data_IF_604272307902
#
_entry.id   IF_604272307902
#
_cell.length_a   1.000
_cell.length_b   1.000
_cell.length_c   1.000
_cell.angle_alpha   90.00
_cell.angle_beta   90.00
_cell.angle_gamma   90.00
#
_symmetry.space_group_name_H-M   'P 1'
#
loop_
_entity.id
_entity.type
_entity.pdbx_description
1 polymer ?
#
# COMPACT_ATOMS: atom_id res chain seq x y z
N UNK A 1 -22.49 42.21 -7.55
CA UNK A 1 -21.85 40.95 -6.67
C UNK A 1 -21.45 39.95 -8.24
N UNK A 2 -22.02 39.70 -9.10
CA UNK A 2 -21.59 38.83 -10.17
C UNK A 2 -20.04 39.30 -10.68
N UNK A 3 -19.76 40.73 -10.78
CA UNK A 3 -18.53 41.32 -11.27
C UNK A 3 -17.37 41.28 -10.66
N UNK A 4 -17.61 41.54 -9.24
CA UNK A 4 -16.42 41.33 -8.52
C UNK A 4 -16.35 39.94 -8.07
N UNK A 5 -17.22 38.98 -7.68
CA UNK A 5 -16.81 37.11 -7.93
C UNK A 5 -15.99 36.93 -9.53
N UNK A 6 -16.63 37.17 -9.93
CA UNK A 6 -15.54 37.04 -11.83
C UNK A 6 -14.05 37.91 -11.77
N UNK A 7 -13.93 39.02 -10.92
CA UNK A 7 -12.47 39.26 -10.79
C UNK A 7 -11.61 38.64 -10.02
N UNK A 8 -12.28 38.32 -9.00
CA UNK A 8 -11.41 37.21 -8.08
C UNK A 8 -11.06 36.15 -8.49
N UNK A 9 -12.17 35.30 -9.40
CA UNK A 9 -11.82 33.60 -9.70
C UNK A 9 -10.98 34.14 -10.78
N UNK A 10 -10.82 35.39 -11.95
CA UNK A 10 -9.71 35.15 -12.72
C UNK A 10 -8.41 35.61 -12.18
N UNK A 11 -8.56 36.49 -11.36
CA UNK A 11 -7.09 36.33 -10.19
C UNK A 11 -6.38 35.57 -10.06
N UNK A 12 -7.29 34.23 -9.34
CA UNK A 12 -7.00 32.97 -8.51
C UNK A 12 -6.36 32.27 -9.56
N UNK A 13 -7.35 32.13 -10.82
CA UNK A 13 -7.14 30.94 -11.58
C UNK A 13 -5.89 31.51 -12.31
N UNK A 14 -5.77 32.75 -12.49
CA UNK A 14 -4.19 33.02 -13.21
C UNK A 14 -3.02 32.40 -12.22
N UNK A 15 -3.13 31.60 -11.53
CA UNK A 15 -1.77 31.22 -10.60
C UNK A 15 -1.83 29.95 -11.01
N UNK A 16 -3.00 29.03 -11.52
CA UNK A 16 -2.50 28.06 -12.24
C UNK A 16 -2.34 27.85 -13.86
N UNK A 17 -1.53 26.96 -14.61
CA UNK A 17 -1.36 27.25 -15.76
C UNK A 17 -2.76 26.31 -16.50
N UNK A 18 -2.96 27.47 -18.05
CA UNK A 18 -4.37 27.06 -18.60
C UNK A 18 -4.46 24.83 -18.64
N UNK A 19 -3.91 24.40 -19.19
CA UNK A 19 -3.68 23.40 -19.29
C UNK A 19 -3.82 22.52 -18.12
N UNK A 20 -4.28 22.95 -16.75
CA UNK A 20 -4.35 22.08 -15.76
C UNK A 20 -5.72 22.86 -14.94
N UNK A 21 -6.15 23.30 -16.08
CA UNK A 21 -8.27 23.95 -15.42
C UNK A 21 -8.89 23.09 -16.17
N UNK A 22 -9.81 22.95 -15.49
CA UNK A 22 -11.26 21.89 -15.96
C UNK A 22 -12.61 23.09 -15.72
N UNK A 23 -11.83 24.02 -14.91
CA UNK A 23 -13.28 25.07 -14.60
C UNK A 23 -12.60 26.43 -15.29
N UNK A 24 -13.52 27.25 -15.16
CA UNK A 24 -13.35 28.20 -15.95
C UNK A 24 -13.83 29.52 -14.84
N UNK A 25 -13.50 30.98 -15.09
CA UNK A 25 -13.84 32.15 -13.85
C UNK A 25 -15.42 32.11 -13.65
N UNK A 26 -16.10 31.96 -14.76
CA UNK A 26 -17.65 32.13 -14.59
C UNK A 26 -18.17 30.82 -13.53
N UNK A 27 -17.43 29.61 -13.84
CA UNK A 27 -17.83 28.43 -13.36
C UNK A 27 -17.50 28.44 -11.63
N UNK A 28 -16.43 29.37 -11.46
CA UNK A 28 -15.72 29.93 -9.72
C UNK A 28 -16.62 30.48 -9.47
N UNK A 29 -17.33 31.49 -9.59
CA UNK A 29 -17.88 32.89 -9.59
C UNK A 29 -19.53 32.57 -9.32
N UNK A 30 -20.07 31.37 -9.80
CA UNK A 30 -21.53 30.95 -9.63
C UNK A 30 -21.49 29.58 -8.79
N UNK A 31 -20.86 29.14 -7.93
CA UNK A 31 -20.35 28.40 -7.47
C UNK A 31 -20.08 28.79 -5.99
N UNK A 32 -20.75 28.77 -4.64
CA UNK A 32 -20.35 29.06 -3.25
C UNK A 32 -18.90 28.36 -2.82
N UNK A 33 -19.05 27.36 -3.15
CA UNK A 33 -17.70 25.93 -2.96
C UNK A 33 -17.71 25.19 -3.85
N UNK A 34 -16.57 24.85 -4.22
CA UNK A 34 -16.22 23.76 -4.83
C UNK A 34 -14.92 23.22 -5.40
N UNK A 35 -14.55 21.57 -6.51
CA UNK A 35 -13.42 21.78 -6.26
C UNK A 35 -13.28 20.50 -7.67
N UNK A 36 -11.81 20.77 -8.03
CA UNK A 36 -12.04 20.10 -9.56
C UNK A 36 -10.58 19.57 -9.50
N UNK A 37 -10.60 18.51 -10.10
CA UNK A 37 -9.01 17.69 -10.64
C UNK A 37 -8.89 17.14 -11.95
N UNK A 38 -7.92 17.79 -12.43
CA UNK A 38 -7.28 17.23 -13.55
C UNK A 38 -6.39 17.56 -13.86
N UNK A 39 -5.57 16.35 -14.43
CA UNK A 39 -4.30 15.91 -14.66
C UNK A 39 -2.75 16.23 -13.19
N UNK A 40 -3.93 15.70 -12.43
CA UNK A 40 -2.47 15.94 -10.76
C UNK A 40 -3.14 16.94 -10.11
N UNK A 41 -3.57 18.31 -10.97
CA UNK A 41 -3.67 19.34 -10.52
C UNK A 41 -5.26 19.43 -9.22
N UNK A 42 -5.07 19.52 -8.47
CA UNK A 42 -6.38 19.91 -7.33
C UNK A 42 -6.47 21.16 -7.70
N UNK A 43 -7.84 21.67 -7.61
CA UNK A 43 -8.23 22.97 -7.39
C UNK A 43 -9.68 23.09 -6.56
N UNK A 44 -9.43 23.83 -5.45
CA UNK A 44 -10.61 23.91 -4.38
C UNK A 44 -10.69 25.43 -4.19
N UNK A 45 -12.13 26.16 -4.01
CA UNK A 45 -12.31 27.49 -3.49
C UNK A 45 -13.95 27.65 -2.71
N UNK A 46 -14.03 28.73 -2.08
CA UNK A 46 -14.86 28.49 -1.23
C UNK A 46 -14.96 30.47 -1.43
N UNK A 47 -16.41 30.59 -1.08
CA UNK A 47 -16.54 32.16 -1.03
C UNK A 47 -16.99 32.19 0.35
N UNK A 48 -16.45 33.62 0.46
CA UNK A 48 -17.10 34.25 1.97
C UNK A 48 -17.00 35.88 1.51
N UNK A 49 -17.29 36.71 2.64
CA UNK A 49 -17.29 38.00 3.37
C UNK A 49 -16.53 38.42 4.26
N UNK A 50 -16.14 39.88 3.77
CA UNK A 50 -15.50 40.66 4.91
C UNK A 50 -15.89 40.95 5.57
N UNK A 51 -15.15 41.55 6.81
CA UNK A 51 -16.21 42.54 7.95
C UNK A 51 -17.22 43.99 6.78
N UNK A 52 -16.60 44.02 6.15
CA UNK A 52 -17.64 45.48 5.40
C UNK A 52 -18.70 44.68 4.66
N UNK A 53 -18.52 43.22 4.08
CA UNK A 53 -19.62 42.81 3.23
C UNK A 53 -18.96 42.92 1.75
N UNK A 54 -17.87 43.12 1.70
CA UNK A 54 -17.19 42.76 0.25
C UNK A 54 -16.50 41.31 0.19
N UNK A 55 -16.89 40.53 -0.85
CA UNK A 55 -16.96 38.99 -1.05
C UNK A 55 -15.55 38.60 -1.52
N UNK A 56 -14.99 37.82 -0.85
CA UNK A 56 -13.53 37.30 -1.35
C UNK A 56 -13.68 35.36 -1.77
N UNK A 57 -12.56 35.66 -2.18
CA UNK A 57 -12.52 33.93 -2.78
C UNK A 57 -10.94 33.43 -1.75
N UNK A 58 -11.46 32.36 -1.03
CA UNK A 58 -10.05 31.56 -0.97
C UNK A 58 -10.15 30.72 -1.69
N UNK A 59 -9.30 30.33 -2.48
CA UNK A 59 -8.38 29.66 -3.44
C UNK A 59 -7.49 28.94 -3.20
N UNK A 60 -7.18 27.31 -3.79
CA UNK A 60 -6.18 26.61 -3.59
C UNK A 60 -5.85 25.83 -4.66
N UNK A 61 -5.04 26.04 -4.67
CA UNK A 61 -4.29 25.07 -6.07
C UNK A 61 -3.02 24.11 -5.99
N UNK A 62 -3.16 22.64 -5.88
CA UNK A 62 -1.88 21.54 -5.27
C UNK A 62 -1.79 21.28 -6.82
N UNK A 63 -0.65 21.12 -7.17
CA UNK A 63 0.06 19.78 -8.59
C UNK A 63 0.88 19.23 -7.43
N UNK A 64 0.66 18.02 -7.14
CA UNK A 64 1.71 17.06 -7.38
C UNK A 64 2.46 17.38 -6.31
N UNK A 65 2.43 17.81 -4.67
CA UNK A 65 3.77 17.91 -3.69
C UNK A 65 4.77 18.10 -3.79
N UNK A 66 5.75 19.19 -3.97
CA UNK A 66 5.53 20.32 -2.74
C UNK A 66 5.02 21.56 -3.07
N UNK A 67 4.13 21.33 -4.29
CA UNK A 67 3.54 22.67 -4.90
C UNK A 67 2.20 23.39 -4.69
N UNK A 68 2.02 23.27 -3.38
CA UNK A 68 0.56 23.37 -2.57
C UNK A 68 0.45 25.23 -2.27
N UNK A 69 -0.11 25.92 -2.98
CA UNK A 69 -0.37 27.31 -2.91
C UNK A 69 -1.99 27.41 -2.13
N UNK A 70 -2.05 28.29 -1.12
CA UNK A 70 -3.46 28.59 -0.79
C UNK A 70 -3.51 30.28 -0.82
N UNK A 71 -4.63 31.23 -0.99
CA UNK A 71 -4.75 32.18 -0.59
C UNK A 71 -6.50 32.72 -1.50
N UNK A 72 -6.55 33.99 -0.31
CA UNK A 72 -7.58 34.55 -0.44
C UNK A 72 -7.33 35.94 -1.43
N UNK A 73 -8.88 36.12 -2.30
CA UNK A 73 -8.44 36.91 -3.36
C UNK A 73 -9.84 37.83 -3.14
N UNK A 74 -9.32 39.12 -3.23
CA UNK A 74 -10.22 40.05 -3.76
C UNK A 74 -10.53 40.92 -5.43
N UNK A 75 -11.30 41.54 -5.35
CA UNK A 75 -12.13 42.25 -6.31
C UNK A 75 -11.36 43.14 -7.24
N UNK A 76 -10.25 44.07 -6.11
CA UNK A 76 -9.05 45.06 -6.28
C UNK A 76 -8.20 44.31 -6.63
N UNK A 77 -7.99 43.38 -6.81
CA UNK A 77 -7.13 42.32 -6.59
C UNK A 77 -5.91 42.35 -5.80
N UNK A 78 -5.83 42.35 -3.98
CA UNK A 78 -5.69 42.37 -3.54
C UNK A 78 -5.29 40.92 -3.13
N UNK A 79 -4.51 40.17 -2.34
CA UNK A 79 -4.52 39.08 -1.73
C UNK A 79 -3.56 39.16 -0.70
N UNK A 80 -3.99 37.76 0.35
CA UNK A 80 -3.69 37.52 1.34
C UNK A 80 -3.20 36.17 1.58
N UNK A 81 -2.54 35.82 1.87
CA UNK A 81 -1.88 34.14 1.99
C UNK A 81 -2.23 33.40 3.35
N UNK A 82 -2.64 32.22 2.72
CA UNK A 82 -3.83 31.45 3.78
C UNK A 82 -2.24 30.20 3.90
N UNK A 83 -2.51 29.74 5.32
CA UNK A 83 -1.05 29.06 5.42
C UNK A 83 -1.00 27.56 5.02
N UNK A 84 -0.23 26.86 4.67
CA UNK A 84 -0.26 25.72 4.00
C UNK A 84 0.48 24.60 4.34
N UNK A 85 0.40 23.47 4.47
CA UNK A 85 1.45 22.73 4.98
C UNK A 85 3.00 22.57 4.86
N UNK A 86 3.93 22.54 5.26
CA UNK A 86 5.36 22.27 5.18
C UNK A 86 5.64 21.30 4.30
N UNK A 87 6.21 20.92 3.40
CA UNK A 87 6.44 20.08 2.80
C UNK A 87 8.00 19.25 2.82
N UNK A 88 8.33 20.13 4.21
CA UNK A 88 10.00 19.47 4.74
C UNK A 88 9.83 19.83 6.08
N UNK A 89 10.73 19.24 7.01
CA UNK A 89 11.60 19.71 8.47
C UNK A 89 12.81 19.79 7.98
N UNK A 90 13.38 20.81 9.45
CA UNK A 90 15.06 20.64 9.66
C UNK A 90 15.11 19.39 10.40
N UNK A 91 15.81 18.74 10.33
CA UNK A 91 16.71 17.04 11.16
C UNK A 91 17.85 18.00 11.96
N UNK A 92 17.42 17.39 12.90
CA UNK A 92 18.41 17.51 14.32
C UNK A 92 19.61 16.29 14.29
N UNK A 93 20.81 16.56 14.76
CA UNK A 93 21.58 15.40 14.76
C UNK A 93 21.25 14.86 16.37
N UNK A 94 21.15 16.06 17.21
CA UNK A 94 20.44 15.37 18.73
C UNK A 94 18.81 14.91 18.55
N UNK A 95 18.63 13.06 19.03
CA UNK A 95 17.46 12.65 18.89
C UNK A 95 16.43 13.57 19.82
N UNK A 96 16.69 14.14 20.73
CA UNK A 96 15.53 14.64 21.82
C UNK A 96 15.18 15.71 21.19
N UNK A 97 16.11 16.87 20.30
CA UNK A 97 15.86 18.15 19.61
C UNK A 97 15.05 17.63 18.31
N UNK A 98 15.70 16.54 17.40
CA UNK A 98 14.96 15.84 16.83
C UNK A 98 13.31 15.70 16.62
N UNK A 99 13.12 15.01 17.72
CA UNK A 99 11.68 14.68 18.35
C UNK A 99 11.02 15.75 18.48
N UNK A 100 11.33 16.89 19.33
CA UNK A 100 10.67 17.98 19.28
C UNK A 100 10.16 18.54 17.73
N UNK A 101 11.55 18.66 16.59
CA UNK A 101 11.43 19.40 15.77
C UNK A 101 9.78 19.05 14.78
N UNK A 102 10.04 17.29 14.83
CA UNK A 102 9.64 16.56 14.32
C UNK A 102 7.81 16.58 15.30
N UNK A 103 7.66 17.00 15.86
CA UNK A 103 6.17 17.37 16.41
C UNK A 103 5.49 18.49 16.22
N UNK A 104 6.49 19.32 16.28
CA UNK A 104 6.21 20.48 15.87
C UNK A 104 5.48 20.90 14.26
N UNK A 105 6.37 19.90 13.53
CA UNK A 105 5.88 19.82 12.37
C UNK A 105 4.75 19.61 11.81
N UNK A 106 4.63 18.03 12.28
CA UNK A 106 2.98 17.79 12.90
C UNK A 106 1.99 18.39 13.08
N UNK A 107 2.30 18.97 14.06
CA UNK A 107 1.20 19.66 14.81
C UNK A 107 0.95 21.19 14.02
N UNK A 108 1.33 21.37 13.12
CA UNK A 108 1.85 22.80 12.43
C UNK A 108 0.94 22.27 11.10
N UNK A 109 1.41 20.81 10.62
CA UNK A 109 0.69 20.73 9.04
C UNK A 109 -0.87 20.31 9.74
N UNK A 110 -0.85 19.45 10.77
CA UNK A 110 -2.52 19.33 11.25
C UNK A 110 -3.23 20.53 11.50
N UNK A 111 -2.85 21.58 12.56
CA UNK A 111 -3.43 22.86 12.10
C UNK A 111 -4.00 23.46 10.83
N UNK A 112 -2.97 23.46 9.53
CA UNK A 112 -3.15 23.73 8.61
C UNK A 112 -3.86 23.25 7.61
N UNK A 113 -4.20 21.83 7.59
CA UNK A 113 -4.86 20.62 6.86
C UNK A 113 -6.46 20.91 7.38
N UNK A 114 -6.04 21.18 8.90
CA UNK A 114 -7.43 21.69 9.46
C UNK A 114 -8.45 22.73 8.95
N UNK A 115 -7.83 24.16 8.99
CA UNK A 115 -7.36 25.36 8.58
C UNK A 115 -8.27 25.01 7.20
N UNK A 116 -7.76 24.60 6.14
CA UNK A 116 -8.17 24.08 4.59
C UNK A 116 -9.35 23.40 4.54
N UNK A 117 -9.84 22.39 5.35
CA UNK A 117 -11.09 21.81 5.37
C UNK A 117 -12.01 22.98 5.72
N UNK A 118 -11.66 23.17 6.86
CA UNK A 118 -13.13 24.08 7.70
C UNK A 118 -13.54 25.68 6.84
N UNK A 119 -12.25 25.85 5.54
CA UNK A 119 -12.34 27.00 4.83
C UNK A 119 -13.21 26.30 3.31
N UNK A 120 -13.60 24.94 3.54
CA UNK A 120 -13.98 24.23 1.95
C UNK A 120 -13.02 23.90 1.16
N UNK A 121 -11.25 24.13 1.23
CA UNK A 121 -10.47 23.83 0.31
C UNK A 121 -10.09 22.75 0.02
N UNK A 122 -10.58 21.74 0.83
CA UNK A 122 -10.02 20.49 0.85
C UNK A 122 -11.53 19.61 0.62
N UNK A 123 -11.58 18.63 0.70
CA UNK A 123 -12.72 17.58 0.80
C UNK A 123 -12.78 17.23 2.04
N UNK A 124 -14.30 17.06 2.60
CA UNK A 124 -14.43 16.28 3.52
C UNK A 124 -13.70 15.10 3.51
N UNK A 125 -13.34 14.70 5.12
CA UNK A 125 -13.12 13.34 5.00
C UNK A 125 -13.82 12.04 4.91
N UNK A 126 -13.65 11.15 3.67
CA UNK A 126 -14.08 9.92 3.29
C UNK A 126 -14.79 10.27 1.86
N UNK A 127 -14.48 11.69 0.92
CA UNK A 127 -14.75 11.64 -0.19
C UNK A 127 -13.89 11.92 -1.32
N UNK A 128 -12.79 11.73 -1.33
CA UNK A 128 -11.51 11.36 -2.36
C UNK A 128 -10.68 10.04 -1.66
N UNK A 129 -10.95 9.01 -2.28
CA UNK A 129 -10.41 7.83 -2.07
C UNK A 129 -8.91 7.48 -1.96
N UNK A 130 -7.75 8.97 -2.78
CA UNK A 130 -6.53 8.78 -3.47
C UNK A 130 -5.85 9.49 -2.25
N UNK A 131 -6.14 10.47 -1.54
CA UNK A 131 -5.22 10.75 -0.44
C UNK A 131 -6.09 10.82 0.74
N UNK A 132 -6.81 10.48 1.67
CA UNK A 132 -7.27 10.09 2.80
C UNK A 132 -7.08 9.47 3.97
N UNK A 133 -5.51 8.60 3.32
CA UNK A 133 -5.16 7.42 4.06
C UNK A 133 -4.11 8.41 5.07
N UNK A 134 -3.19 9.12 4.39
CA UNK A 134 -2.32 9.86 5.26
C UNK A 134 -2.76 10.85 5.79
N UNK A 135 -3.52 11.79 5.40
CA UNK A 135 -4.23 12.72 6.02
C UNK A 135 -4.69 12.42 7.78
N UNK A 136 -5.32 10.82 7.69
CA UNK A 136 -5.86 10.43 9.13
C UNK A 136 -4.59 10.57 9.97
N UNK A 137 -3.78 9.84 9.40
CA UNK A 137 -2.41 9.55 9.89
C UNK A 137 -1.52 10.62 10.75
N UNK A 138 -1.45 11.63 9.81
CA UNK A 138 -1.16 12.98 10.29
C UNK A 138 -1.97 13.44 11.25
N UNK A 139 -3.23 13.69 11.20
CA UNK A 139 -3.92 14.41 11.86
C UNK A 139 -4.42 13.54 13.57
N UNK A 140 -3.76 12.55 14.03
CA UNK A 140 -3.87 12.00 14.63
C UNK A 140 -2.98 11.65 15.34
N UNK A 141 -1.64 11.97 14.99
CA UNK A 141 -0.03 11.97 15.87
C UNK A 141 0.21 10.18 16.28
N UNK A 142 -0.51 9.19 15.03
CA UNK A 142 -0.14 8.24 14.82
C UNK A 142 -1.29 7.18 15.79
N UNK A 143 -2.62 7.95 16.17
CA UNK A 143 -3.43 6.40 16.76
C UNK A 143 -5.19 7.20 16.04
N UNK A 144 -5.63 6.22 15.39
CA UNK A 144 -7.08 6.31 14.87
C UNK A 144 -8.28 5.82 16.18
N UNK A 145 -8.77 6.62 16.80
CA UNK A 145 -10.26 6.78 17.26
C UNK A 145 -10.94 6.90 16.69
N UNK A 146 -12.27 6.11 16.22
CA UNK A 146 -13.51 6.61 15.52
C UNK A 146 -14.63 6.76 16.67
N UNK A 147 -15.39 7.97 16.59
CA UNK A 147 -16.47 8.30 17.56
C UNK A 147 -17.41 6.94 17.76
N UNK A 148 -17.71 6.02 19.20
CA UNK A 148 -18.76 5.95 19.75
C UNK A 148 -18.20 5.65 20.92
N UNK A 149 -18.84 6.02 21.98
CA UNK A 149 -19.04 5.35 23.09
C UNK A 149 -18.62 4.21 23.95
N UNK A 150 -18.16 2.96 24.86
CA UNK A 150 -17.09 1.96 25.16
C UNK A 150 -17.83 1.21 25.87
N UNK A 151 -17.68 -0.82 24.74
CA UNK A 151 -17.41 -1.45 25.50
C UNK A 151 -16.85 -2.01 25.72
N UNK A 152 -16.18 -1.66 27.13
CA UNK A 152 -15.31 -2.39 28.47
C UNK A 152 -14.88 -3.64 27.80
N UNK A 153 -13.69 -3.83 26.98
CA UNK A 153 -12.80 -5.09 26.84
C UNK A 153 -11.62 -5.39 25.66
N UNK A 154 -11.45 -4.22 25.03
CA UNK A 154 -10.31 -3.96 24.16
C UNK A 154 -9.12 -3.26 24.69
N UNK A 155 -8.46 -4.18 25.19
CA UNK A 155 -6.61 -3.66 25.13
C UNK A 155 -6.42 -3.78 24.27
N UNK A 156 -5.08 -2.77 24.00
CA UNK A 156 -3.97 -2.64 23.15
C UNK A 156 -4.28 -2.30 22.03
N UNK A 157 -4.60 -1.48 21.56
CA UNK A 157 -3.97 -0.94 19.93
C UNK A 157 -2.93 -0.83 19.92
N UNK A 158 -1.95 -0.65 19.15
CA UNK A 158 -0.69 -0.28 18.53
C UNK A 158 -0.40 0.82 17.49
N UNK A 159 -0.14 1.86 17.81
CA UNK A 159 0.61 3.47 17.26
C UNK A 159 0.59 3.48 15.99
N UNK A 160 0.50 2.47 14.84
CA UNK A 160 1.04 3.06 13.33
C UNK A 160 0.00 2.46 12.48
N UNK A 161 -1.17 2.75 12.58
CA UNK A 161 -2.34 3.32 11.22
C UNK A 161 -2.45 2.37 10.35
N UNK A 162 -1.50 0.78 9.90
CA UNK A 162 -2.22 0.14 8.85
C UNK A 162 -2.46 -1.15 9.68
N UNK A 163 -4.01 -1.72 9.89
CA UNK A 163 -4.36 -3.05 10.17
C UNK A 163 -3.71 -4.07 8.75
N UNK A 164 -3.08 -5.21 9.03
CA UNK A 164 -2.83 -6.00 8.33
C UNK A 164 -3.52 -7.33 8.50
N UNK A 165 -5.35 -7.36 9.20
CA UNK A 165 -5.96 -8.28 8.90
C UNK A 165 -5.21 -9.57 10.02
N UNK A 166 -6.02 -10.56 9.35
CA UNK A 166 -5.43 -11.64 9.81
C UNK A 166 -4.26 -11.99 11.10
N UNK A 167 -5.04 -10.95 12.04
CA UNK A 167 -4.22 -11.49 13.31
C UNK A 167 -2.47 -11.05 13.40
N UNK A 168 -2.22 -10.81 12.22
CA UNK A 168 -0.83 -10.03 11.89
C UNK A 168 -0.64 -8.82 12.67
N UNK A 169 -1.55 -7.66 12.87
CA UNK A 169 -0.46 -6.78 14.14
C UNK A 169 -0.32 -7.04 15.42
N UNK A 170 -0.32 -8.02 16.17
CA UNK A 170 0.10 -8.24 17.30
C UNK A 170 1.50 -8.99 17.14
N UNK A 171 1.94 -9.71 16.62
CA UNK A 171 3.24 -10.33 15.98
C UNK A 171 4.40 -9.12 15.17
N UNK A 172 3.31 -8.20 14.76
CA UNK A 172 4.51 -7.04 13.51
C UNK A 172 4.40 -6.16 14.70
N UNK A 173 3.69 -6.00 15.86
CA UNK A 173 3.74 -4.46 16.66
C UNK A 173 4.82 -3.54 16.64
N UNK A 174 6.11 -4.33 16.92
CA UNK A 174 7.37 -3.93 17.39
C UNK A 174 7.88 -3.37 15.86
N UNK A 175 7.74 -4.19 14.83
CA UNK A 175 8.24 -4.24 13.19
C UNK A 175 7.49 -2.63 12.95
N UNK A 176 5.97 -2.76 13.07
CA UNK A 176 5.90 -1.27 12.23
C UNK A 176 5.30 -0.36 13.42
N UNK A 177 6.56 -0.56 14.84
CA UNK A 177 6.72 0.80 15.32
C UNK A 177 8.04 1.29 15.14
N UNK A 178 9.13 0.72 14.02
CA UNK A 178 10.01 1.03 13.04
C UNK A 178 9.67 2.15 12.79
N UNK A 179 10.78 3.60 12.77
CA UNK A 179 11.11 4.63 12.03
C UNK A 179 10.83 4.66 10.64
N UNK A 180 11.49 3.30 9.90
CA UNK A 180 11.51 2.78 8.49
C UNK A 180 10.21 2.83 7.96
N UNK A 181 9.42 2.06 8.78
CA UNK A 181 7.57 2.10 8.54
C UNK A 181 7.09 3.02 8.00
N UNK A 182 7.27 4.56 8.87
CA UNK A 182 6.36 5.44 8.39
C UNK A 182 7.11 5.75 6.90
N UNK A 183 8.52 5.79 6.90
CA UNK A 183 8.96 6.55 5.97
C UNK A 183 8.72 5.76 4.72
N UNK A 184 8.48 4.45 4.58
CA UNK A 184 8.01 3.49 3.72
C UNK A 184 6.76 3.78 2.88
N UNK A 185 5.95 4.26 4.19
CA UNK A 185 4.40 4.31 3.94
C UNK A 185 4.10 5.76 3.11
N UNK A 186 5.27 6.63 3.28
CA UNK A 186 5.18 7.88 2.71
C UNK A 186 5.73 7.78 1.47
N UNK A 187 6.93 7.03 1.37
CA UNK A 187 8.03 7.23 -0.18
C UNK A 187 6.56 6.47 -1.20
N UNK A 188 5.86 5.19 -0.44
CA UNK A 188 4.43 4.13 -1.34
C UNK A 188 3.82 4.97 -1.67
N UNK A 189 3.35 6.10 -0.68
CA UNK A 189 2.30 6.70 -1.06
C UNK A 189 2.43 8.25 -2.09
N UNK A 190 3.85 8.28 -1.77
CA UNK A 190 4.55 9.43 -2.97
C UNK A 190 4.61 8.61 -4.26
N UNK A 191 4.85 7.66 -4.48
CA UNK A 191 4.99 7.02 -5.54
C UNK A 191 3.42 6.88 -6.11
N UNK A 192 2.31 6.19 -5.22
CA UNK A 192 1.15 5.88 -5.47
C UNK A 192 0.57 7.36 -6.91
N UNK A 193 0.95 8.47 -5.44
CA UNK A 193 0.05 9.83 -6.38
C UNK A 193 1.44 10.61 -7.39
N UNK A 194 2.52 9.91 -7.88
CA UNK A 194 2.60 10.08 -8.69
C UNK A 194 3.09 9.49 -9.86
N UNK A 195 2.98 8.06 -10.03
CA UNK A 195 3.04 6.88 -10.62
C UNK A 195 2.00 5.85 -10.65
N UNK A 196 1.67 5.09 -11.68
CA UNK A 196 1.09 3.93 -11.35
C UNK A 196 1.75 3.29 -10.78
N UNK A 197 0.97 2.42 -9.65
CA UNK A 197 1.62 1.53 -8.85
C UNK A 197 0.90 0.11 -8.81
N UNK A 198 1.84 -0.95 -9.02
CA UNK A 198 0.56 -2.13 -8.43
C UNK A 198 1.73 -2.98 -7.24
N UNK A 199 0.68 -3.44 -6.72
CA UNK A 199 -0.81 -3.74 -6.68
C UNK A 199 -1.60 -2.08 -6.25
N UNK A 200 -2.81 -2.10 -6.52
CA UNK A 200 -4.16 -1.37 -6.11
C UNK A 200 -3.78 -1.29 -4.75
N UNK A 201 -3.74 -0.30 -4.34
CA UNK A 201 -3.54 -0.21 -2.04
C UNK A 201 -4.19 -1.19 -1.05
N UNK A 202 -5.57 -0.98 -2.01
CA UNK A 202 -6.54 -1.96 -1.13
C UNK A 202 -5.72 -3.82 -0.90
N UNK A 203 -4.98 -4.08 -2.16
CA UNK A 203 -5.14 -5.32 -2.29
C UNK A 203 -3.21 -5.27 -2.03
N UNK A 204 -2.47 -4.29 -1.48
CA UNK A 204 -1.01 -4.35 -1.00
C UNK A 204 -0.90 -5.27 0.52
N UNK A 205 -1.45 -5.37 0.81
CA UNK A 205 -1.78 -6.50 2.13
C UNK A 205 -2.37 -7.87 2.23
N UNK A 206 -3.08 -8.03 0.76
CA UNK A 206 -4.15 -9.37 0.51
C UNK A 206 -3.60 -10.60 1.25
N UNK A 207 -2.24 -10.82 1.11
CA UNK A 207 -1.82 -11.88 1.36
C UNK A 207 -1.68 -12.29 3.40
N UNK A 208 -1.83 -11.00 4.15
CA UNK A 208 -1.83 -11.42 5.57
C UNK A 208 -3.52 -11.70 5.62
N UNK A 209 -4.30 -10.67 4.67
CA UNK A 209 -5.75 -11.23 4.47
C UNK A 209 -6.55 -12.50 4.67
N UNK A 210 -5.77 -12.73 3.56
CA UNK A 210 -6.13 -14.57 2.87
C UNK A 210 -5.39 -15.52 3.67
N UNK A 211 -4.28 -15.29 4.81
CA UNK A 211 -3.35 -16.26 5.18
C UNK A 211 -3.28 -15.79 6.62
N UNK A 212 -4.06 -16.01 7.60
CA UNK A 212 -4.24 -14.90 8.83
C UNK A 212 -2.93 -16.29 9.57
N UNK A 213 -1.95 -15.67 10.39
CA UNK A 213 -1.01 -15.23 11.12
C UNK A 213 -0.81 -17.28 11.84
N UNK A 214 -1.78 -17.08 12.98
CA UNK A 214 -1.80 -18.70 13.20
C UNK A 214 -2.02 -19.82 11.93
N UNK A 215 -2.71 -19.28 10.65
CA UNK A 215 -2.96 -20.56 10.15
C UNK A 215 -1.63 -21.13 8.97
N UNK A 216 -0.56 -19.78 9.02
CA UNK A 216 0.68 -20.23 8.17
C UNK A 216 1.18 -21.52 8.11
N UNK A 217 1.20 -22.18 7.51
CA UNK A 217 1.59 -23.71 7.07
C UNK A 217 2.92 -23.57 6.41
N UNK A 218 2.64 -22.91 5.28
CA UNK A 218 4.01 -22.39 4.26
C UNK A 218 3.89 -21.10 3.77
N UNK A 219 5.14 -20.96 3.86
CA UNK A 219 5.77 -19.10 2.81
C UNK A 219 6.29 -19.73 1.37
N UNK A 220 5.88 -19.04 0.90
CA UNK A 220 6.53 -19.34 -0.74
C UNK A 220 7.07 -17.90 -1.25
N UNK A 221 8.79 -17.09 -0.89
CA UNK A 221 8.75 -15.81 -1.32
C UNK A 221 9.01 -15.10 -2.88
N UNK A 222 8.30 -14.28 -3.32
CA UNK A 222 8.45 -13.70 -4.46
C UNK A 222 9.42 -12.42 -4.47
N UNK A 223 9.74 -11.97 -5.45
CA UNK A 223 10.43 -10.92 -5.17
C UNK A 223 9.72 -9.43 -5.50
N UNK A 224 9.01 -9.13 -6.77
CA UNK A 224 8.03 -8.13 -6.88
C UNK A 224 6.90 -8.39 -7.35
N UNK A 225 5.94 -7.40 -7.15
CA UNK A 225 4.43 -8.10 -7.73
C UNK A 225 4.78 -7.63 -9.54
N UNK A 226 3.72 -8.34 -10.16
CA UNK A 226 3.96 -8.16 -11.71
C UNK A 226 3.72 -6.33 -11.95
N UNK A 227 4.49 -6.10 -12.91
CA UNK A 227 4.83 -4.77 -13.46
C UNK A 227 3.69 -4.74 -14.36
N UNK A 228 2.40 -5.30 -14.82
CA UNK A 228 1.68 -4.77 -16.34
C UNK A 228 0.22 -4.82 -15.55
N UNK A 229 -0.58 -4.48 -15.95
CA UNK A 229 -1.76 -3.48 -15.71
C UNK A 229 -2.56 -4.90 -15.33
N UNK A 230 -3.50 -4.94 -14.37
CA UNK A 230 -4.17 -5.81 -13.55
C UNK A 230 -3.59 -7.52 -13.65
N UNK A 231 -2.21 -7.51 -13.08
CA UNK A 231 -1.57 -8.55 -13.22
C UNK A 231 -1.23 -8.94 -11.48
N UNK A 232 -0.94 -7.87 -10.94
CA UNK A 232 -0.68 -7.89 -9.51
C UNK A 232 -1.67 -7.70 -8.54
N UNK A 233 -1.93 -8.34 -7.16
CA UNK A 233 -3.48 -8.61 -6.84
C UNK A 233 -3.25 -8.86 -5.27
N UNK A 234 -1.94 -8.65 -5.14
CA UNK A 234 -1.21 -9.10 -3.25
C UNK A 234 -0.48 -9.91 -3.33
N UNK A 235 -0.61 -11.29 -4.33
CA UNK A 235 -0.27 -12.57 -4.19
C UNK A 235 0.77 -12.74 -4.79
N UNK A 236 2.03 -12.87 -4.36
CA UNK A 236 3.18 -13.57 -4.78
C UNK A 236 3.25 -14.63 -5.86
N UNK A 237 3.62 -14.56 -7.14
CA UNK A 237 3.24 -15.05 -8.47
C UNK A 237 1.97 -15.38 -8.67
N UNK A 238 1.11 -14.66 -8.31
CA UNK A 238 -0.39 -14.62 -8.72
C UNK A 238 -0.98 -13.96 -9.92
N UNK A 239 -1.72 -14.11 -10.18
CA UNK A 239 -2.62 -13.05 -11.32
C UNK A 239 -3.80 -13.88 -11.41
N UNK A 240 -4.80 -12.74 -11.48
CA UNK A 240 -6.38 -12.70 -11.51
C UNK A 240 -6.89 -13.52 -12.29
N UNK A 241 -8.12 -14.46 -12.32
CA UNK A 241 -8.88 -15.17 -13.36
C UNK A 241 -9.03 -14.49 -14.46
N UNK A 242 -8.75 -15.05 -15.67
CA UNK A 242 -8.91 -14.40 -16.73
C UNK A 242 -7.66 -13.18 -17.63
N UNK A 243 -6.62 -13.73 -16.85
CA UNK A 243 -5.18 -12.61 -16.74
C UNK A 243 -4.12 -13.91 -17.60
N UNK A 244 -3.84 -13.11 -18.48
CA UNK A 244 -2.68 -14.42 -19.33
C UNK A 244 -1.32 -14.52 -17.99
N UNK A 245 -1.57 -15.70 -18.14
CA UNK A 245 -0.65 -16.65 -17.00
C UNK A 245 0.88 -16.23 -17.63
N UNK A 246 1.47 -15.44 -16.46
CA UNK A 246 3.31 -15.09 -16.54
C UNK A 246 4.39 -16.08 -16.90
N UNK A 247 5.12 -15.68 -17.10
CA UNK A 247 6.24 -17.20 -17.52
C UNK A 247 6.76 -17.81 -16.49
N UNK A 248 6.47 -16.41 -15.34
CA UNK A 248 6.75 -17.50 -13.95
C UNK A 248 6.04 -18.38 -13.56
N UNK A 249 4.67 -17.65 -13.43
CA UNK A 249 3.75 -19.21 -13.03
C UNK A 249 3.81 -20.01 -14.23
N UNK A 250 3.87 -20.13 -15.22
CA UNK A 250 4.10 -21.08 -16.64
C UNK A 250 4.80 -21.83 -15.85
N UNK A 251 6.08 -21.55 -15.17
CA UNK A 251 7.03 -22.56 -14.68
C UNK A 251 6.98 -23.29 -13.52
N UNK A 252 6.17 -22.41 -12.88
CA UNK A 252 6.00 -23.01 -11.56
C UNK A 252 4.38 -23.85 -11.98
N UNK A 253 3.65 -23.99 -12.50
CA UNK A 253 2.86 -24.76 -12.87
C UNK A 253 3.33 -26.35 -13.36
N UNK A 254 4.39 -26.20 -14.50
CA UNK A 254 4.95 -27.25 -15.15
C UNK A 254 5.50 -28.13 -13.91
N UNK A 255 6.09 -27.47 -13.28
CA UNK A 255 6.85 -28.47 -11.99
C UNK A 255 5.41 -28.53 -11.11
N UNK A 256 4.52 -27.74 -10.88
CA UNK A 256 3.52 -28.03 -10.08
C UNK A 256 2.66 -29.81 -10.93
N UNK A 257 2.94 -29.69 -11.72
CA UNK A 257 2.13 -31.79 -12.36
C UNK A 257 2.94 -31.97 -12.89
N UNK A 258 4.27 -31.68 -12.81
CA UNK A 258 5.25 -32.79 -12.88
C UNK A 258 5.50 -33.58 -10.94
N UNK A 259 5.61 -32.81 -10.31
CA UNK A 259 6.07 -32.74 -8.81
C UNK A 259 4.63 -33.64 -8.37
N UNK A 260 3.53 -33.36 -8.45
CA UNK A 260 2.41 -33.87 -8.04
C UNK A 260 2.19 -35.24 -9.15
N UNK A 261 2.44 -35.57 -10.52
CA UNK A 261 2.17 -36.43 -11.37
C UNK A 261 0.74 -36.54 -12.06
N UNK A 262 0.50 -35.19 -12.18
CA UNK A 262 -0.47 -34.92 -13.12
C UNK A 262 -0.37 -34.41 -14.46
N UNK A 263 -1.12 -34.38 -15.29
CA UNK A 263 -0.97 -33.53 -16.36
C UNK A 263 -1.36 -32.38 -16.60
N UNK A 264 -0.58 -31.02 -16.90
CA UNK A 264 -0.82 -29.72 -16.72
C UNK A 264 -2.04 -29.49 -17.38
N UNK A 265 -2.64 -30.41 -18.11
CA UNK A 265 -4.16 -29.70 -18.59
C UNK A 265 -5.32 -30.22 -17.50
N UNK A 266 -4.94 -30.67 -16.78
CA UNK A 266 -5.68 -31.14 -15.05
C UNK A 266 -5.41 -29.92 -14.42
N UNK A 267 -4.93 -29.65 -14.48
CA UNK A 267 -4.70 -27.83 -13.68
C UNK A 267 -5.85 -26.77 -14.56
N UNK A 268 -6.23 -26.43 -13.65
CA UNK A 268 -7.67 -25.26 -13.84
C UNK A 268 -6.39 -23.86 -14.93
N UNK A 269 -7.47 -23.49 -15.53
CA UNK A 269 -6.68 -22.39 -17.06
C UNK A 269 -6.88 -21.12 -16.52
N UNK A 270 -6.26 -21.04 -15.43
CA UNK A 270 -6.39 -19.59 -14.58
C UNK A 270 -4.63 -19.30 -13.92
N UNK A 271 -4.59 -18.24 -13.47
CA UNK A 271 -3.41 -17.80 -12.63
C UNK A 271 -3.45 -17.60 -11.43
N UNK A 272 -4.92 -17.81 -10.84
CA UNK A 272 -4.80 -17.14 -9.58
C UNK A 272 -4.75 -18.63 -8.05
N UNK A 273 -3.89 -17.76 -7.57
CA UNK A 273 -3.24 -18.68 -6.38
C UNK A 273 -4.31 -18.67 -4.84
N UNK A 274 -5.16 -18.06 -5.07
CA UNK A 274 -5.98 -17.50 -3.38
C UNK A 274 -6.16 -19.05 -2.88
N UNK A 275 -6.45 -20.01 -3.70
CA UNK A 275 -6.96 -21.12 -3.26
C UNK A 275 -5.73 -21.93 -2.14
N UNK A 276 -4.11 -21.25 -2.60
CA UNK A 276 -3.39 -21.90 -1.70
C UNK A 276 -3.65 -20.86 -0.57
N UNK A 277 -3.43 -19.68 -0.55
CA UNK A 277 -3.68 -19.02 0.24
C UNK A 277 -4.68 -18.86 1.98
N UNK A 278 -6.00 -19.40 1.27
CA UNK A 278 -6.94 -20.16 1.99
C UNK A 278 -6.09 -21.46 2.99
N UNK A 279 -5.54 -21.50 2.24
CA UNK A 279 -5.07 -23.04 3.30
C UNK A 279 -3.84 -23.18 4.04
N UNK A 280 -3.37 -21.72 4.13
CA UNK A 280 -2.23 -21.00 4.82
C UNK A 280 -0.83 -21.35 4.20
N UNK A 281 -0.84 -20.93 2.56
CA UNK A 281 0.35 -20.71 2.25
C UNK A 281 0.49 -19.17 1.86
N UNK A 282 1.83 -18.26 3.10
CA UNK A 282 1.43 -17.08 2.80
C UNK A 282 2.38 -17.18 1.13
N UNK A 283 2.05 -16.29 0.54
CA UNK A 283 2.44 -16.17 -0.94
C UNK A 283 3.17 -14.53 -1.07
N UNK A 284 4.27 -14.34 -0.31
CA UNK A 284 4.90 -12.94 -0.16
C UNK A 284 5.68 -12.64 -0.95
N UNK A 285 5.86 -11.38 -1.49
CA UNK A 285 6.89 -11.11 -2.09
C UNK A 285 7.74 -9.90 -1.02
N UNK A 286 9.60 -10.31 -1.51
CA UNK A 286 10.53 -9.08 -0.88
C UNK A 286 9.90 -7.93 -0.67
N UNK A 287 9.02 -7.00 -1.70
CA UNK A 287 8.89 -6.08 -1.89
C UNK A 287 7.37 -5.88 -2.26
N UNK A 288 6.44 -5.25 -1.98
CA UNK A 288 5.24 -5.52 -1.72
C UNK A 288 4.65 -4.51 -2.76
N UNK A 289 5.21 -3.56 -3.53
CA UNK A 289 4.89 -2.78 -4.42
C UNK A 289 5.72 -2.56 -5.26
N UNK A 290 5.06 -1.99 -6.72
CA UNK A 290 5.99 -1.85 -7.84
C UNK A 290 5.13 -1.04 -9.10
N UNK A 291 6.52 0.25 -9.31
CA UNK A 291 6.42 1.04 -10.40
C UNK A 291 5.98 0.35 -11.31
N UNK A 292 4.46 0.40 -12.59
CA UNK A 292 4.05 -0.16 -13.56
C UNK A 292 5.60 0.12 -14.78
N UNK A 293 5.67 -1.15 -15.68
CA UNK A 293 6.63 -1.14 -16.49
C UNK A 293 7.79 -1.48 -15.72
N UNK A 294 8.19 -0.95 -14.45
CA UNK A 294 9.74 -0.79 -14.02
C UNK A 294 9.49 -1.73 -12.64
N UNK A 295 10.31 -3.21 -13.04
CA UNK A 295 10.82 -4.36 -11.82
C UNK A 295 11.60 -4.06 -11.25
N UNK A 296 11.60 -4.01 -9.67
CA UNK A 296 12.55 -3.49 -8.67
C UNK A 296 12.48 -1.57 -8.59
N UNK A 297 11.45 -1.19 -9.10
CA UNK A 297 11.55 0.12 -8.89
C UNK A 297 11.27 0.33 -7.21
N UNK A 298 10.72 -0.21 -6.38
CA UNK A 298 10.46 0.16 -4.86
C UNK A 298 11.44 -0.76 -3.71
N UNK A 299 12.79 -1.63 -5.04
CA UNK A 299 13.56 -2.14 -3.87
C UNK A 299 14.46 -1.30 -3.38
N UNK A 300 14.78 -1.99 -2.00
CA UNK A 300 15.55 -0.84 -0.97
C UNK A 300 14.87 0.57 0.01
N UNK A 301 13.56 0.56 -0.77
CA UNK A 301 12.73 1.48 -0.04
C UNK A 301 12.08 1.15 1.74
N UNK A 302 12.38 -0.15 2.09
CA UNK A 302 11.50 -0.47 3.41
C UNK A 302 11.30 -1.75 3.31
N UNK A 303 10.65 -2.51 2.45
CA UNK A 303 9.45 -3.60 2.22
C UNK A 303 10.67 -4.85 2.47
N UNK A 304 11.77 -4.96 1.96
CA UNK A 304 12.57 -5.90 2.40
C UNK A 304 12.93 -5.70 4.02
N UNK A 305 12.93 -4.95 4.65
CA UNK A 305 12.90 -4.83 6.39
C UNK A 305 11.53 -5.55 6.97
N UNK A 306 10.08 -4.47 6.09
CA UNK A 306 9.58 -5.39 6.93
C UNK A 306 9.39 -6.89 6.31
N UNK A 307 8.89 -7.20 5.02
CA UNK A 307 8.87 -8.81 4.84
C UNK A 307 10.23 -9.30 5.83
N UNK A 308 11.32 -9.57 6.22
CA UNK A 308 12.24 -10.13 7.24
C UNK A 308 11.46 -9.55 8.45
N UNK A 309 11.03 -8.85 8.99
CA UNK A 309 10.49 -8.67 10.26
C UNK A 309 9.18 -9.69 10.10
N UNK A 310 8.20 -9.75 9.34
CA UNK A 310 7.38 -11.08 8.63
C UNK A 310 7.82 -12.39 9.45
N UNK A 311 9.03 -12.73 8.25
CA UNK A 311 9.70 -14.04 8.55
C UNK A 311 10.22 -14.36 9.85
N UNK A 312 11.04 -13.22 10.76
CA UNK A 312 11.20 -13.39 11.95
C UNK A 312 10.30 -13.26 12.90
N UNK A 313 8.95 -12.92 12.39
CA UNK A 313 7.79 -12.76 13.40
C UNK A 313 7.14 -14.40 13.38
N UNK A 314 6.70 -14.75 11.70
CA UNK A 314 7.23 -16.54 11.73
C UNK A 314 8.00 -17.70 12.40
N UNK A 315 9.25 -17.35 12.24
CA UNK A 315 10.03 -17.96 12.86
C UNK A 315 10.42 -18.07 14.39
N UNK A 316 9.63 -16.82 15.00
CA UNK A 316 9.84 -16.34 16.64
C UNK A 316 8.39 -17.02 17.63
N UNK A 317 6.95 -17.11 16.76
CA UNK A 317 6.17 -17.17 16.94
C UNK A 317 5.28 -18.75 16.77
N UNK A 318 5.69 -19.09 15.31
CA UNK A 318 5.22 -20.75 14.81
C UNK A 318 5.88 -21.74 15.18
N UNK A 319 5.99 -22.76 15.01
CA UNK A 319 6.54 -24.14 14.84
C UNK A 319 5.76 -24.85 13.64
N UNK A 320 6.77 -25.34 12.79
CA UNK A 320 6.69 -26.58 12.15
C UNK A 320 6.57 -25.89 10.32
N UNK A 321 6.47 -24.82 10.27
CA UNK A 321 6.25 -23.73 9.19
C UNK A 321 7.44 -24.13 7.90
N UNK A 322 7.02 -24.62 6.80
CA UNK A 322 8.00 -24.88 5.77
C UNK A 322 8.27 -23.54 4.87
N UNK A 323 9.46 -23.37 4.41
CA UNK A 323 9.84 -22.14 3.69
C UNK A 323 10.17 -22.49 2.27
N UNK A 324 9.69 -22.20 1.39
CA UNK A 324 10.03 -22.58 -0.07
C UNK A 324 10.72 -21.18 -0.49
N UNK A 325 12.42 -21.10 -0.81
CA UNK A 325 12.75 -20.22 -1.65
C UNK A 325 13.47 -20.28 -2.28
N UNK A 326 13.04 -19.57 -3.57
CA UNK A 326 13.40 -19.45 -5.17
C UNK A 326 13.97 -18.25 -5.35
N UNK A 327 15.22 -19.02 -5.50
CA UNK A 327 16.55 -17.81 -6.04
C UNK A 327 16.82 -16.99 -5.17
N UNK A 328 18.50 -16.47 -5.67
CA UNK A 328 19.59 -16.36 -4.74
C UNK A 328 18.59 -15.08 -3.43
N UNK A 329 18.05 -14.06 -4.09
CA UNK A 329 17.55 -13.18 -3.00
C UNK A 329 16.68 -14.09 -1.86
N UNK A 330 15.50 -15.08 -2.27
CA UNK A 330 14.83 -15.57 -1.19
C UNK A 330 15.52 -15.98 -0.24
N UNK A 331 16.70 -17.36 -0.81
CA UNK A 331 17.33 -18.06 -0.28
C UNK A 331 18.62 -17.66 0.90
N UNK A 332 18.83 -16.30 0.59
CA UNK A 332 19.56 -15.39 1.65
C UNK A 332 18.63 -15.23 2.73
N UNK A 333 17.12 -14.93 2.50
CA UNK A 333 15.93 -14.94 3.88
C UNK A 333 16.58 -16.39 4.97
N UNK A 334 16.83 -17.39 4.59
CA UNK A 334 17.40 -18.41 5.31
C UNK A 334 18.03 -18.12 6.71
N UNK A 335 18.73 -17.24 6.95
CA UNK A 335 19.23 -16.59 7.85
C UNK A 335 18.51 -16.48 9.06
N UNK A 336 17.24 -16.12 9.00
CA UNK A 336 16.32 -15.53 9.78
C UNK A 336 15.22 -16.54 10.07
N UNK A 337 15.44 -17.54 9.96
CA UNK A 337 14.35 -19.36 10.53
C UNK A 337 15.44 -19.93 11.27
N UNK A 338 14.55 -20.06 12.15
CA UNK A 338 15.17 -20.72 13.21
C UNK A 338 14.75 -22.26 13.10
N UNK A 339 16.09 -22.98 12.35
CA UNK A 339 15.65 -24.51 12.40
C UNK A 339 15.77 -25.55 13.96
N UNK A 340 15.81 -25.24 14.66
CA UNK A 340 15.56 -25.98 15.85
C UNK A 340 13.60 -26.14 15.92
N UNK A 341 13.03 -25.33 15.19
CA UNK A 341 11.30 -25.00 15.37
C UNK A 341 10.63 -24.92 14.01
N UNK A 342 11.32 -24.70 12.97
CA UNK A 342 11.29 -25.23 11.86
C UNK A 342 11.76 -26.72 11.05
N UNK A 343 11.19 -27.03 9.86
CA UNK A 343 12.42 -27.74 9.07
C UNK A 343 12.89 -26.87 7.86
N UNK A 344 14.19 -27.39 7.73
CA UNK A 344 15.06 -26.58 6.59
C UNK A 344 14.65 -26.49 5.26
N UNK A 345 14.70 -24.88 5.32
CA UNK A 345 13.65 -24.62 3.52
C UNK A 345 14.05 -25.62 2.23
N UNK A 346 13.22 -25.76 1.66
CA UNK A 346 13.27 -26.06 0.34
C UNK A 346 13.91 -24.79 -0.41
N UNK A 347 15.05 -24.61 -1.11
CA UNK A 347 15.50 -24.58 -2.49
C UNK A 347 15.86 -24.16 -3.62
N UNK A 348 15.57 -23.62 -4.48
CA UNK A 348 15.33 -23.80 -5.72
C UNK A 348 15.90 -22.29 -6.84
N UNK A 349 15.92 -22.50 -8.19
CA UNK A 349 15.90 -21.86 -8.91
C UNK A 349 15.18 -20.55 -9.12
N UNK A 350 15.44 -19.42 -9.10
CA UNK A 350 14.16 -18.28 -9.39
C UNK A 350 13.20 -19.04 -10.38
N UNK A 351 11.79 -19.25 -10.86
CA UNK A 351 11.39 -19.54 -11.54
C UNK A 351 11.03 -18.82 -12.98
N UNK A 352 11.43 -17.52 -12.39
CA UNK A 352 11.43 -16.69 -13.80
C UNK A 352 13.01 -16.98 -15.00
N UNK A 353 12.90 -17.82 -16.24
CA UNK A 353 13.59 -18.23 -16.94
C UNK A 353 14.63 -16.82 -17.83
N UNK A 354 15.23 -17.46 -18.42
CA UNK A 354 15.43 -16.48 -19.60
C UNK A 354 14.87 -16.96 -20.72
N UNK A 355 15.26 -16.31 -21.60
CA UNK A 355 13.94 -16.48 -23.12
C UNK A 355 14.42 -17.48 -23.30
N UNK A 356 15.45 -18.40 -23.54
CA UNK A 356 15.33 -19.65 -23.82
C UNK A 356 16.20 -21.07 -23.32
N UNK A 357 15.74 -20.95 -21.60
CA UNK A 357 16.43 -21.92 -20.90
C UNK A 357 15.34 -23.00 -20.30
N UNK A 358 15.85 -23.99 -19.96
CA UNK A 358 15.13 -25.06 -19.66
C UNK A 358 14.62 -24.04 -18.36
N UNK A 359 13.28 -25.04 -17.73
CA UNK A 359 12.67 -24.87 -16.54
C UNK A 359 12.98 -24.85 -15.58
N UNK A 360 13.60 -23.61 -14.88
CA UNK A 360 14.79 -23.43 -13.50
C UNK A 360 13.93 -24.49 -12.49
N UNK A 361 12.75 -24.38 -12.45
CA UNK A 361 12.32 -25.56 -11.26
C UNK A 361 12.10 -26.93 -11.63
N UNK A 362 12.59 -27.18 -12.68
CA UNK A 362 12.30 -29.09 -12.79
C UNK A 362 12.77 -29.75 -12.30
N UNK A 363 12.23 -30.53 -11.60
CA UNK A 363 12.20 -31.50 -10.72
C UNK A 363 12.84 -31.19 -9.17
N UNK A 364 12.56 -30.11 -8.94
CA UNK A 364 13.35 -29.21 -7.57
C UNK A 364 12.14 -30.08 -6.52
N UNK A 365 11.10 -30.55 -7.23
CA UNK A 365 9.97 -31.05 -6.59
C UNK A 365 9.34 -30.40 -5.13
N UNK A 366 9.10 -29.13 -4.59
CA UNK A 366 8.53 -28.22 -3.93
C UNK A 366 7.46 -28.29 -2.77
N UNK A 367 6.32 -28.84 -3.61
CA UNK A 367 5.33 -28.91 -3.30
C UNK A 367 4.98 -30.36 -2.61
N UNK A 368 5.13 -31.64 -3.04
CA UNK A 368 5.68 -32.62 -2.31
C UNK A 368 6.35 -32.81 -0.97
N UNK A 369 7.33 -32.07 -1.60
CA UNK A 369 8.44 -32.25 -0.30
C UNK A 369 8.10 -31.26 0.93
N UNK A 370 6.90 -30.17 0.70
CA UNK A 370 6.56 -29.18 1.70
C UNK A 370 5.53 -30.28 2.56
N UNK A 371 4.63 -30.87 1.79
CA UNK A 371 3.63 -31.85 2.49
C UNK A 371 4.53 -32.74 2.98
N UNK A 372 5.76 -33.39 2.55
CA UNK A 372 6.41 -34.43 3.98
C UNK A 372 6.64 -33.60 4.96
N UNK A 373 7.31 -32.47 4.86
CA UNK A 373 7.73 -31.88 5.58
C UNK A 373 6.58 -31.09 6.90
N UNK A 374 5.61 -30.86 6.41
CA UNK A 374 4.27 -30.88 6.65
C UNK A 374 3.71 -31.81 7.94
N UNK A 375 3.88 -33.04 6.91
CA UNK A 375 3.43 -33.72 7.98
C UNK A 375 4.31 -34.74 8.59
N UNK A 376 5.89 -34.59 8.79
CA UNK A 376 6.73 -34.26 9.95
C UNK A 376 6.49 -33.83 11.25
N UNK A 377 5.77 -32.08 10.76
CA UNK A 377 6.00 -31.12 11.76
C UNK A 377 4.58 -31.64 12.55
N UNK A 378 3.61 -32.24 12.37
CA UNK A 378 2.37 -32.76 12.55
C UNK A 378 1.06 -32.24 12.23
N UNK A 379 1.48 -31.06 10.91
CA UNK A 379 0.94 -30.12 10.38
C UNK A 379 -0.20 -30.74 9.23
N UNK A 380 -1.61 -30.30 9.02
CA UNK A 380 -2.46 -31.38 7.31
C UNK A 380 -1.21 -30.53 6.34
N UNK A 381 -1.31 -31.46 5.43
CA UNK A 381 -0.71 -30.88 4.01
C UNK A 381 -1.49 -29.79 3.27
N UNK A 382 -1.03 -29.25 2.25
CA UNK A 382 -1.95 -28.36 1.90
C UNK A 382 -2.40 -29.10 0.18
N UNK A 383 -2.94 -29.05 -0.21
CA UNK A 383 -3.85 -29.18 -1.67
C UNK A 383 -3.83 -28.32 -2.56
N UNK A 384 -2.22 -28.77 -3.07
CA UNK A 384 -1.94 -28.02 -4.38
C UNK A 384 -2.60 -28.21 -5.94
N UNK A 385 -3.48 -28.80 -5.98
CA UNK A 385 -4.08 -28.69 -7.27
C UNK A 385 -5.05 -27.67 -8.34
N UNK A 386 -4.95 -26.91 -7.27
CA UNK A 386 -6.02 -25.92 -7.31
C UNK A 386 -7.36 -25.56 -7.60
N UNK A 387 -7.73 -27.06 -7.70
CA UNK A 387 -9.40 -27.39 -8.39
C UNK A 387 -10.21 -26.89 -7.03
N UNK A 388 -11.40 -26.05 -7.53
CA UNK A 388 -12.16 -25.42 -6.72
C UNK A 388 -12.96 -26.28 -6.10
N UNK A 389 -12.55 -26.25 -4.53
CA UNK A 389 -13.25 -26.80 -3.72
C UNK A 389 -14.96 -26.82 -3.96
N UNK A 390 -15.79 -27.95 -3.86
CA UNK A 390 -16.93 -27.82 -4.30
C UNK A 390 -17.33 -27.76 -2.76
N UNK A 391 -18.12 -27.23 -1.68
CA UNK A 391 -18.18 -27.33 -0.81
C UNK A 391 -18.96 -28.65 -0.50
N UNK A 392 -18.00 -29.64 0.08
CA UNK A 392 -18.65 -30.96 0.85
C UNK A 392 -19.92 -30.57 1.65
N UNK A 393 -20.85 -31.09 1.56
CA UNK A 393 -21.86 -30.75 2.68
C UNK A 393 -21.29 -31.90 3.61
N UNK A 394 -20.95 -31.24 4.78
CA UNK A 394 -20.67 -31.80 6.17
C UNK A 394 -22.26 -31.65 6.72
#
# INVERSE_FOLDING_TARGET
MNDERLRCAESALRTVPEDYRTVNAADVADQERGHSFHQGMHIGWAWGEDERGRPYLDFLSEHRHPGMQAGRYFADGTTEPIATPASAREVSPDPVEDAELERHFFEHNRVAYADLRDRGLLPAVGENVGLQDINEYLLKGGSPTSGSEPDADSNVAGAHGVRLGGGWDEPLRDELAKPYWSKLLEFVTYERENYEVYPPRAQTFEAFELTPYDDVKVVILGQDPYIKPGQAHGLAFSVPTGITIPPSLRNIRKELAADLEISLSDLPDHGDLTAWAEQGVLLLNTTLTVRRGKSNSHEGMGWETFTDGVISAISAGLKGVVFILWGGPAQKKAKLIDLTRHPAPIKAAHPKARANAHNPLAGSKPFTTANKLLASAGRAPVDWSLLDRTPQDE
#
